data_IF_134048614040
#
_entry.id   IF_134048614040
#
_cell.length_a   1.000
_cell.length_b   1.000
_cell.length_c   1.000
_cell.angle_alpha   90.00
_cell.angle_beta   90.00
_cell.angle_gamma   90.00
#
_symmetry.space_group_name_H-M   'P 1'
#
loop_
_entity.id
_entity.type
_entity.pdbx_description
1 polymer ?
#
# COMPACT_ATOMS: atom_id res chain seq x y z
N UNK A 1 11.36 -20.87 28.07
CA UNK A 1 11.79 -20.12 26.89
C UNK A 1 10.54 -19.04 26.32
N UNK A 2 10.89 -17.66 26.60
CA UNK A 2 10.16 -16.30 26.10
C UNK A 2 9.25 -16.40 25.10
N UNK A 3 8.29 -16.50 24.60
CA UNK A 3 7.18 -16.06 23.59
C UNK A 3 7.12 -14.55 23.41
N UNK A 4 7.91 -14.47 22.61
CA UNK A 4 7.82 -13.37 21.70
C UNK A 4 6.53 -13.14 21.07
N UNK A 5 5.85 -11.92 21.52
CA UNK A 5 4.92 -11.61 21.13
C UNK A 5 5.31 -11.40 19.49
N UNK A 6 4.03 -11.38 18.49
CA UNK A 6 4.28 -11.10 17.03
C UNK A 6 4.15 -9.18 17.32
N UNK A 7 4.99 -8.83 16.95
CA UNK A 7 5.19 -7.45 17.04
C UNK A 7 4.24 -7.30 15.46
N UNK A 8 2.89 -7.19 15.67
CA UNK A 8 1.65 -6.33 15.04
C UNK A 8 2.15 -4.81 15.48
N UNK A 9 3.02 -4.22 14.31
CA UNK A 9 2.84 -3.01 14.60
C UNK A 9 1.23 -2.47 14.73
N UNK A 10 1.22 -2.04 15.74
CA UNK A 10 -0.34 -1.36 16.33
C UNK A 10 -0.68 -0.29 15.28
N UNK A 11 0.12 0.44 14.31
CA UNK A 11 -0.13 1.65 13.26
C UNK A 11 -0.55 1.35 12.48
N UNK A 12 -0.42 -0.45 11.93
CA UNK A 12 -1.06 -0.35 10.65
C UNK A 12 -2.56 -1.20 10.50
N UNK A 13 -3.53 -0.29 11.23
CA UNK A 13 -4.74 -0.57 10.87
C UNK A 13 -5.70 -0.57 9.47
N UNK A 14 -5.08 -1.58 9.51
CA UNK A 14 -6.52 -1.60 8.03
C UNK A 14 -7.41 -0.62 7.46
N UNK A 15 -7.16 0.60 6.79
CA UNK A 15 -8.32 1.61 6.62
C UNK A 15 -9.53 0.85 5.91
N UNK A 16 -11.01 1.47 6.45
CA UNK A 16 -11.94 0.65 5.90
C UNK A 16 -12.48 1.40 4.13
N UNK A 17 -12.41 0.41 3.57
CA UNK A 17 -12.51 0.72 1.99
C UNK A 17 -14.05 1.27 2.01
N UNK A 18 -14.16 2.24 1.51
CA UNK A 18 -14.88 3.57 1.51
C UNK A 18 -14.60 4.60 0.47
N UNK A 19 -14.82 5.41 -0.63
CA UNK A 19 -14.59 6.12 -1.36
C UNK A 19 -14.01 7.47 -0.72
N UNK A 20 -14.88 7.78 -0.04
CA UNK A 20 -13.94 8.89 1.19
C UNK A 20 -12.34 8.61 1.93
N UNK A 21 -12.17 7.77 1.43
CA UNK A 21 -11.22 7.18 2.57
C UNK A 21 -9.61 7.01 1.71
N UNK A 22 -9.97 6.89 0.45
CA UNK A 22 -9.12 7.09 -0.90
C UNK A 22 -7.49 7.31 -0.42
N UNK A 23 -7.27 8.55 -0.05
CA UNK A 23 -6.15 9.08 1.05
C UNK A 23 -5.88 7.89 1.66
N UNK A 24 -6.39 7.72 2.85
CA UNK A 24 -5.98 7.06 4.02
C UNK A 24 -5.58 5.49 3.19
N UNK A 25 -6.33 4.56 2.37
CA UNK A 25 -5.85 3.19 1.81
C UNK A 25 -4.44 3.71 1.09
N UNK A 26 -4.21 4.91 0.17
CA UNK A 26 -2.77 5.52 -0.31
C UNK A 26 -2.03 5.42 0.85
N UNK A 27 -1.88 6.35 1.51
CA UNK A 27 -0.92 6.26 2.52
C UNK A 27 -1.19 5.22 3.44
N UNK A 28 -1.65 3.96 3.66
CA UNK A 28 -1.66 2.45 4.34
C UNK A 28 -0.67 1.82 3.36
N UNK A 29 -1.21 1.95 2.19
CA UNK A 29 -0.12 0.75 0.94
C UNK A 29 1.11 1.68 0.42
N UNK A 30 1.25 3.01 1.14
CA UNK A 30 2.39 3.59 0.49
C UNK A 30 3.50 2.99 2.05
N UNK A 31 2.88 3.31 3.47
CA UNK A 31 3.55 2.52 4.38
C UNK A 31 4.05 0.77 4.31
N UNK A 32 3.26 0.06 3.61
CA UNK A 32 3.38 -1.00 3.46
C UNK A 32 4.67 -1.40 2.38
N UNK A 33 4.32 -0.77 1.14
CA UNK A 33 5.58 -0.53 0.44
C UNK A 33 6.99 -0.10 0.97
N UNK A 34 6.71 0.66 1.81
CA UNK A 34 8.24 1.21 2.42
C UNK A 34 8.81 0.52 3.38
N UNK A 35 7.84 -0.30 4.11
CA UNK A 35 8.19 -1.31 5.42
C UNK A 35 8.22 -2.44 4.42
N UNK A 36 8.58 -2.70 3.28
CA UNK A 36 8.70 -3.92 2.31
C UNK A 36 7.73 -5.41 2.61
N UNK A 37 6.90 -5.05 3.67
CA UNK A 37 5.31 -6.02 3.62
C UNK A 37 4.66 -5.77 3.18
N UNK A 38 4.19 -6.33 1.81
CA UNK A 38 3.36 -6.21 0.42
C UNK A 38 2.32 -7.68 1.33
N UNK A 39 1.69 -7.24 2.32
CA UNK A 39 0.48 -8.47 2.77
C UNK A 39 -0.72 -8.68 1.80
N UNK A 40 -1.37 -9.86 1.70
CA UNK A 40 -2.40 -10.46 1.33
C UNK A 40 -3.41 -9.69 0.79
N UNK A 41 -3.61 -8.71 2.10
CA UNK A 41 -4.63 -7.47 2.49
C UNK A 41 -4.67 -6.30 1.21
N UNK A 42 -2.92 -5.78 1.12
CA UNK A 42 -3.24 -4.74 -0.68
C UNK A 42 -3.66 -5.17 -1.70
N UNK A 43 -3.41 -6.79 -2.02
CA UNK A 43 -4.33 -7.33 -3.24
C UNK A 43 -5.45 -7.09 -3.13
N UNK A 44 -6.02 -7.35 -1.94
CA UNK A 44 -7.92 -7.87 -1.87
C UNK A 44 -8.12 -6.11 -1.85
N UNK A 45 -7.21 -5.53 -1.82
CA UNK A 45 -8.11 -3.88 -1.47
C UNK A 45 -7.96 -3.58 -3.07
N UNK A 46 -7.03 -3.75 -3.88
CA UNK A 46 -6.89 -3.49 -5.35
C UNK A 46 -7.82 -3.98 -6.10
N UNK A 47 -8.15 -5.18 -5.58
CA UNK A 47 -9.00 -6.07 -6.34
C UNK A 47 -10.55 -5.50 -5.92
N UNK A 48 -10.70 -5.51 -4.75
CA UNK A 48 -12.05 -4.35 -4.12
C UNK A 48 -11.97 -3.43 -5.14
N UNK A 49 -11.65 -2.68 -4.88
CA UNK A 49 -11.40 -1.16 -6.22
C UNK A 49 -11.75 -1.21 -7.14
N UNK A 50 -11.01 -2.13 -8.08
CA UNK A 50 -11.23 -2.12 -9.01
C UNK A 50 -12.40 -3.09 -9.30
N UNK A 51 -12.97 -4.12 -8.79
CA UNK A 51 -14.58 -4.21 -8.44
C UNK A 51 -15.83 -3.43 -8.66
N UNK A 52 -15.19 -2.65 -7.47
CA UNK A 52 -16.54 -1.68 -7.08
C UNK A 52 -16.61 -0.34 -8.37
N UNK A 53 -15.29 0.22 -8.45
CA UNK A 53 -15.16 1.44 -9.10
C UNK A 53 -14.55 1.15 -10.68
N UNK A 54 -13.83 0.20 -11.00
CA UNK A 54 -13.42 -0.09 -12.30
C UNK A 54 -11.91 0.39 -12.27
N UNK A 55 -11.17 -0.01 -13.39
CA UNK A 55 -9.60 0.08 -13.15
C UNK A 55 -9.14 1.66 -13.49
N UNK A 56 -9.89 2.80 -13.82
CA UNK A 56 -9.84 4.45 -13.96
C UNK A 56 -9.53 4.99 -12.35
N UNK A 57 -9.82 3.86 -10.91
CA UNK A 57 -9.57 4.27 -9.71
C UNK A 57 -8.31 3.68 -9.16
N UNK A 58 -8.36 2.50 -10.00
CA UNK A 58 -6.92 1.72 -9.56
C UNK A 58 -6.15 2.56 -10.26
N UNK A 59 -5.53 3.29 -10.51
CA UNK A 59 -4.42 3.84 -12.07
C UNK A 59 -4.39 5.48 -10.27
N UNK A 60 -5.83 5.97 -10.41
CA UNK A 60 -5.66 7.56 -9.61
C UNK A 60 -5.14 6.65 -8.33
N UNK A 61 -5.74 6.07 -7.69
CA UNK A 61 -5.42 5.14 -6.35
C UNK A 61 -3.56 4.56 -6.50
N UNK A 62 -3.00 4.84 -7.31
CA UNK A 62 -1.07 4.13 -7.93
C UNK A 62 -0.80 5.80 -7.71
N UNK A 63 -1.29 6.46 -8.16
CA UNK A 63 -0.83 8.16 -8.52
C UNK A 63 -0.53 8.29 -7.02
N UNK A 64 -1.73 8.31 -6.19
CA UNK A 64 -2.15 8.82 -4.52
C UNK A 64 -0.83 7.86 -3.63
N UNK A 65 -0.93 6.71 -3.99
CA UNK A 65 0.35 5.93 -3.41
C UNK A 65 1.70 6.67 -3.51
N UNK A 66 2.32 6.96 -4.82
CA UNK A 66 3.41 7.62 -4.85
C UNK A 66 3.45 8.96 -4.60
N UNK A 67 2.44 9.55 -4.27
CA UNK A 67 2.60 10.82 -3.25
C UNK A 67 2.65 10.57 -2.22
N UNK A 68 1.82 9.90 -1.80
CA UNK A 68 2.03 9.04 -0.09
C UNK A 68 3.59 8.83 0.16
N UNK A 69 3.96 7.74 -0.80
CA UNK A 69 5.26 7.37 -0.33
C UNK A 69 6.25 8.58 -0.25
N UNK A 70 6.02 9.98 -0.99
CA UNK A 70 7.13 11.14 -0.81
C UNK A 70 6.53 11.45 0.94
N UNK A 71 5.39 11.42 1.45
CA UNK A 71 4.99 11.88 2.62
C UNK A 71 5.42 10.86 3.60
N UNK A 72 6.03 9.50 3.17
CA UNK A 72 5.82 8.78 4.49
C UNK A 72 7.68 9.12 5.02
N UNK A 73 7.90 9.33 6.83
CA UNK A 73 8.76 9.22 7.04
C UNK A 73 9.99 8.37 6.57
N UNK A 74 10.74 8.56 5.94
CA UNK A 74 11.71 7.67 5.02
C UNK A 74 12.79 7.21 6.22
N UNK A 75 12.88 5.49 6.15
CA UNK A 75 14.23 5.42 6.66
C UNK A 75 15.66 5.98 5.53
N UNK A 76 16.54 6.02 6.16
CA UNK A 76 17.69 6.73 4.84
C UNK A 76 17.85 5.74 3.96
N UNK A 77 18.08 4.82 4.25
CA UNK A 77 18.50 3.27 3.06
C UNK A 77 17.84 3.13 2.19
N UNK A 78 16.92 3.75 2.03
CA UNK A 78 15.46 3.68 0.86
C UNK A 78 15.33 4.59 -0.08
N UNK A 79 15.88 4.50 -1.58
CA UNK A 79 16.00 5.74 -2.25
C UNK A 79 14.33 5.50 -3.19
N UNK A 80 13.78 7.16 -3.21
CA UNK A 80 13.10 7.03 -3.67
C UNK A 80 12.20 6.44 -5.03
N UNK A 81 13.23 5.71 -6.21
CA UNK A 81 13.50 5.05 -7.18
C UNK A 81 12.98 3.48 -6.18
N UNK A 82 13.34 3.16 -5.45
CA UNK A 82 13.31 1.70 -5.05
C UNK A 82 11.88 1.67 -4.29
N UNK A 83 11.61 2.61 -3.82
CA UNK A 83 9.77 3.09 -3.47
C UNK A 83 9.25 2.80 -4.92
N UNK A 84 9.13 3.42 -5.99
CA UNK A 84 8.54 3.78 -6.75
C UNK A 84 8.57 1.98 -7.32
N UNK A 85 9.63 1.38 -7.68
CA UNK A 85 9.96 0.15 -8.03
C UNK A 85 8.90 -1.09 -7.25
N UNK A 86 8.64 -0.63 -6.24
CA UNK A 86 8.09 -1.18 -5.31
C UNK A 86 6.45 -1.40 -5.08
N UNK A 87 6.07 -0.23 -5.69
CA UNK A 87 4.59 0.28 -5.55
C UNK A 87 4.23 -0.52 -7.22
N UNK A 88 5.50 0.23 -8.54
CA UNK A 88 5.06 -0.29 -9.69
C UNK A 88 4.82 -2.07 -9.46
N UNK A 89 5.89 -2.42 -9.06
CA UNK A 89 5.74 -3.80 -9.35
C UNK A 89 4.79 -4.37 -8.59
N UNK A 90 4.03 -3.97 -7.32
CA UNK A 90 2.56 -4.28 -6.74
C UNK A 90 1.56 -4.03 -7.39
N UNK A 91 1.40 -3.19 -8.34
CA UNK A 91 0.13 -2.69 -9.24
C UNK A 91 0.71 -3.34 -10.38
N UNK A 92 1.58 -4.08 -11.35
CA UNK A 92 1.93 -4.58 -12.39
C UNK A 92 1.47 -6.03 -11.90
N UNK A 93 2.33 -6.67 -10.74
CA UNK A 93 1.50 -8.33 -10.19
C UNK A 93 -0.30 -8.08 -9.71
N UNK A 94 -0.62 -6.83 -9.57
CA UNK A 94 -2.08 -7.24 -9.57
C UNK A 94 -2.25 -7.47 -11.00
N UNK A 95 -2.09 -6.64 -12.04
CA UNK A 95 -2.49 -6.80 -13.43
C UNK A 95 -2.52 -7.95 -13.95
N UNK A 96 -1.31 -8.86 -14.06
CA UNK A 96 -0.95 -9.65 -14.26
C UNK A 96 -1.46 -11.28 -13.76
N UNK A 97 -2.72 -11.31 -12.72
CA UNK A 97 -3.64 -12.13 -12.10
C UNK A 97 -4.94 -11.62 -12.38
#
# INVERSE_FOLDING_TARGET
MNAQPPTTDSNSREPVLDLSNFTEIALWLASAVASGVIGNAAYNYLKVVQRRFGRDRVVELQEQVYQALKRVKRKPSVSDQDLRLRAEALFRDYEDR
#
